data_IF_507705978276
#
_entry.id   IF_507705978276
#
_cell.length_a   1.000
_cell.length_b   1.000
_cell.length_c   1.000
_cell.angle_alpha   90.00
_cell.angle_beta   90.00
_cell.angle_gamma   90.00
#
_symmetry.space_group_name_H-M   'P 1'
#
loop_
_entity.id
_entity.type
_entity.pdbx_description
1 polymer ?
#
# COMPACT_ATOMS: atom_id res chain seq x y z
N UNK A 1 4.96 43.89 -26.92
CA UNK A 1 4.82 44.14 -26.23
C UNK A 1 3.23 43.39 -25.84
N UNK A 2 2.71 42.29 -26.20
CA UNK A 2 1.67 41.86 -25.52
C UNK A 2 2.25 40.20 -25.78
N UNK A 3 2.91 39.29 -25.07
CA UNK A 3 2.94 38.25 -24.62
C UNK A 3 2.89 38.25 -23.01
N UNK A 4 2.16 38.50 -22.70
CA UNK A 4 1.64 39.00 -21.01
C UNK A 4 0.99 37.48 -21.08
N UNK A 5 1.03 36.76 -19.97
CA UNK A 5 0.42 36.23 -18.71
C UNK A 5 -1.10 35.13 -19.45
N UNK A 6 -0.76 34.26 -20.04
CA UNK A 6 -1.12 33.19 -19.97
C UNK A 6 -0.28 31.99 -19.06
N UNK A 7 0.12 32.34 -17.68
CA UNK A 7 0.73 31.64 -17.06
C UNK A 7 0.17 30.33 -16.71
N UNK A 8 0.42 29.49 -17.19
CA UNK A 8 0.17 27.95 -16.24
C UNK A 8 -0.32 28.38 -15.05
N UNK A 9 -1.65 28.31 -14.12
CA UNK A 9 -1.61 27.82 -12.95
C UNK A 9 -0.61 26.87 -12.97
N UNK A 10 0.27 27.06 -12.15
CA UNK A 10 1.14 25.85 -11.33
C UNK A 10 0.51 24.95 -10.38
N UNK A 11 0.26 23.84 -10.95
CA UNK A 11 -0.92 23.14 -9.64
C UNK A 11 -0.33 23.02 -8.43
N UNK A 12 -0.95 23.64 -7.49
CA UNK A 12 -0.22 23.55 -5.70
C UNK A 12 -0.87 22.83 -5.38
N UNK A 13 -0.10 21.87 -4.89
CA UNK A 13 -0.23 20.64 -4.43
C UNK A 13 0.44 20.90 -2.55
N UNK A 14 -0.28 20.76 -1.69
CA UNK A 14 0.09 20.91 0.03
C UNK A 14 1.08 19.61 0.14
N UNK A 15 1.66 20.07 0.74
CA UNK A 15 3.00 19.17 1.44
C UNK A 15 2.39 17.85 1.94
N UNK A 16 1.26 17.86 2.61
CA UNK A 16 0.01 16.86 3.04
C UNK A 16 -0.32 15.93 1.78
N UNK A 17 -0.83 16.41 1.02
CA UNK A 17 -1.07 15.79 -0.05
C UNK A 17 -0.31 14.90 -0.89
N UNK A 18 1.22 15.76 -0.74
CA UNK A 18 2.33 15.12 -1.54
C UNK A 18 2.62 13.46 -0.61
N UNK A 19 2.77 14.00 0.60
CA UNK A 19 3.03 12.96 1.58
C UNK A 19 2.20 11.67 1.27
N UNK A 20 0.93 11.72 1.52
CA UNK A 20 -0.31 11.10 0.65
C UNK A 20 0.36 10.42 -0.70
N UNK A 21 0.11 11.10 -1.61
CA UNK A 21 0.30 10.34 -2.72
C UNK A 21 1.95 9.74 -3.08
N UNK A 22 2.74 9.90 -2.54
CA UNK A 22 4.05 9.61 -2.64
C UNK A 22 4.01 7.86 -1.72
N UNK A 23 3.13 8.15 -0.68
CA UNK A 23 2.81 6.82 0.66
C UNK A 23 2.34 6.28 0.12
N UNK A 24 1.35 6.88 -1.11
CA UNK A 24 -0.07 5.86 -2.05
C UNK A 24 1.26 4.42 -2.78
N UNK A 25 1.63 5.29 -3.42
CA UNK A 25 2.78 4.67 -5.24
C UNK A 25 3.49 3.70 -4.34
N UNK A 26 4.26 4.10 -3.17
CA UNK A 26 5.56 3.70 -2.49
C UNK A 26 5.10 2.43 -2.00
N UNK A 27 4.08 2.29 -0.80
CA UNK A 27 2.79 1.46 -0.23
C UNK A 27 2.56 0.70 -1.39
N UNK A 28 2.18 0.57 -2.59
CA UNK A 28 1.90 0.27 -3.73
C UNK A 28 2.96 -0.90 -3.58
N UNK A 29 3.82 -0.20 -4.18
CA UNK A 29 5.27 -0.74 -4.70
C UNK A 29 5.75 -2.14 -4.09
N UNK A 30 5.62 -1.87 -2.43
CA UNK A 30 5.87 -3.17 -1.74
C UNK A 30 4.74 -4.27 -1.74
N UNK A 31 3.96 -3.92 -1.37
CA UNK A 31 2.47 -4.46 -1.52
C UNK A 31 2.75 -5.84 -3.11
N UNK A 32 2.72 -4.72 -3.81
CA UNK A 32 2.69 -5.67 -5.62
C UNK A 32 4.31 -6.25 -5.65
N UNK A 33 5.62 -5.77 -5.08
CA UNK A 33 6.40 -6.52 -4.87
C UNK A 33 6.41 -7.76 -4.18
N UNK A 34 5.66 -7.90 -3.03
CA UNK A 34 5.02 -9.11 -2.14
C UNK A 34 4.93 -10.04 -2.72
N UNK A 35 3.52 -9.37 -3.80
CA UNK A 35 3.02 -10.54 -4.31
C UNK A 35 3.66 -11.08 -5.80
N UNK A 36 4.57 -10.48 -5.93
CA UNK A 36 5.38 -10.96 -7.04
C UNK A 36 6.60 -12.07 -6.43
N UNK A 37 7.08 -12.02 -5.62
CA UNK A 37 7.66 -12.37 -5.01
C UNK A 37 7.57 -14.08 -4.19
N UNK A 38 6.03 -13.77 -3.72
CA UNK A 38 5.16 -15.06 -3.09
C UNK A 38 5.02 -15.63 -4.52
N UNK A 39 4.40 -15.23 -5.40
CA UNK A 39 3.85 -15.99 -6.61
C UNK A 39 4.97 -16.93 -7.13
N UNK A 40 6.37 -15.96 -7.36
CA UNK A 40 7.75 -16.71 -7.91
C UNK A 40 8.07 -17.92 -7.16
N UNK A 41 8.20 -17.74 -5.90
CA UNK A 41 8.27 -18.65 -5.24
C UNK A 41 7.66 -19.91 -4.91
N UNK A 42 6.34 -19.39 -5.06
CA UNK A 42 4.95 -20.81 -5.53
C UNK A 42 5.14 -21.17 -6.77
N UNK A 43 5.72 -20.38 -7.59
CA UNK A 43 5.67 -21.18 -8.87
C UNK A 43 4.25 -21.25 -9.77
N UNK A 44 3.79 -20.05 -9.44
CA UNK A 44 2.41 -19.20 -10.03
C UNK A 44 2.76 -18.09 -10.79
N UNK A 45 2.98 -18.93 -11.79
CA UNK A 45 3.56 -18.22 -13.10
C UNK A 45 2.81 -16.73 -13.79
N UNK A 46 1.04 -16.99 -13.78
CA UNK A 46 0.16 -16.09 -13.97
C UNK A 46 0.37 -14.69 -13.35
N UNK A 47 0.33 -15.44 -11.86
CA UNK A 47 -0.19 -14.65 -11.00
C UNK A 47 1.53 -13.53 -10.55
N UNK A 48 2.51 -14.37 -10.74
CA UNK A 48 3.64 -13.80 -11.17
C UNK A 48 3.88 -12.80 -12.04
N UNK A 49 3.41 -12.87 -13.50
CA UNK A 49 3.43 -12.29 -14.56
C UNK A 49 2.40 -11.29 -14.00
N UNK A 50 1.35 -11.36 -13.72
CA UNK A 50 0.55 -10.05 -13.56
C UNK A 50 0.74 -9.10 -12.17
N UNK A 51 1.54 -9.85 -11.33
CA UNK A 51 2.18 -8.62 -10.25
C UNK A 51 3.37 -8.17 -10.48
N UNK A 52 4.40 -8.74 -11.08
CA UNK A 52 5.60 -7.93 -11.96
C UNK A 52 4.87 -6.79 -12.77
N UNK A 53 4.32 -7.14 -13.97
CA UNK A 53 3.02 -6.25 -14.85
C UNK A 53 2.76 -5.08 -14.17
N UNK A 54 2.27 -5.34 -13.04
CA UNK A 54 1.30 -4.15 -12.16
C UNK A 54 2.89 -2.99 -11.08
N UNK A 55 3.66 -3.93 -10.84
CA UNK A 55 4.96 -3.87 -10.19
C UNK A 55 5.90 -2.66 -11.30
N UNK A 56 5.90 -2.71 -12.29
CA UNK A 56 6.40 -2.49 -13.42
C UNK A 56 5.73 -0.99 -13.97
N UNK A 57 4.60 -0.94 -14.36
CA UNK A 57 3.47 -0.06 -14.03
C UNK A 57 3.23 1.15 -12.76
N UNK A 58 3.26 0.76 -11.63
CA UNK A 58 3.21 1.37 -10.66
C UNK A 58 5.08 1.92 -10.22
N UNK A 59 6.35 1.48 -11.03
CA UNK A 59 7.12 2.35 -11.06
C UNK A 59 7.33 3.38 -12.35
N UNK A 60 6.10 3.24 -13.26
CA UNK A 60 6.40 4.26 -14.18
C UNK A 60 5.59 5.56 -13.53
N UNK A 61 4.47 4.78 -12.20
CA UNK A 61 3.18 6.03 -12.14
C UNK A 61 4.70 6.92 -11.02
N UNK A 62 5.41 6.03 -10.28
CA UNK A 62 6.43 6.60 -9.41
C UNK A 62 7.11 7.67 -10.04
N UNK A 63 7.89 7.05 -11.32
CA UNK A 63 8.84 8.41 -11.73
C UNK A 63 8.24 9.15 -12.86
N UNK A 64 6.54 8.96 -13.20
CA UNK A 64 5.87 10.20 -13.59
C UNK A 64 5.49 11.37 -12.34
N UNK A 65 5.50 11.17 -10.76
CA UNK A 65 5.49 11.54 -9.42
C UNK A 65 6.25 12.45 -8.94
N UNK A 66 7.72 11.77 -9.83
CA UNK A 66 9.18 12.37 -9.60
C UNK A 66 9.37 13.74 -10.40
N UNK A 67 8.93 13.16 -11.88
CA UNK A 67 8.72 14.22 -13.20
C UNK A 67 7.66 15.22 -13.18
N UNK A 68 7.01 15.05 -11.99
CA UNK A 68 6.36 16.52 -12.11
C UNK A 68 7.09 17.82 -11.37
N UNK A 69 8.09 16.43 -10.06
CA UNK A 69 8.12 18.26 -9.22
C UNK A 69 9.97 18.32 -10.20
N UNK A 70 10.66 17.43 -10.66
CA UNK A 70 12.10 17.94 -10.96
C UNK A 70 12.32 17.57 -12.80
N UNK A 71 11.26 17.34 -13.33
CA UNK A 71 11.28 17.49 -14.74
C UNK A 71 11.51 16.19 -15.47
N UNK A 72 10.99 15.69 -16.78
CA UNK A 72 10.98 14.68 -17.38
C UNK A 72 12.10 13.71 -17.20
N UNK A 73 13.55 14.71 -17.26
CA UNK A 73 14.79 13.58 -17.66
C UNK A 73 14.69 13.01 -16.39
N UNK A 74 14.70 14.15 -14.90
CA UNK A 74 14.34 13.15 -13.69
C UNK A 74 13.95 12.29 -13.42
N UNK A 75 12.39 12.24 -13.82
CA UNK A 75 11.91 11.22 -14.33
C UNK A 75 11.77 10.07 -14.75
N UNK A 76 12.51 10.30 -16.11
CA UNK A 76 13.68 9.02 -16.58
C UNK A 76 14.59 8.23 -15.86
N UNK A 77 15.57 9.46 -15.66
CA UNK A 77 16.63 8.69 -14.72
C UNK A 77 16.53 8.21 -12.87
N UNK A 78 15.45 8.44 -12.30
CA UNK A 78 14.42 7.79 -11.55
C UNK A 78 14.47 6.58 -11.98
N UNK A 79 13.04 6.29 -12.88
CA UNK A 79 13.00 4.91 -13.61
C UNK A 79 14.01 3.64 -13.69
N UNK A 80 14.91 4.73 -14.37
CA UNK A 80 16.13 3.80 -14.38
C UNK A 80 16.48 3.19 -13.42
N UNK A 81 16.89 4.23 -12.65
CA UNK A 81 17.80 3.55 -10.84
C UNK A 81 16.56 2.41 -10.46
N UNK A 82 15.48 3.12 -10.38
CA UNK A 82 14.35 2.20 -9.70
C UNK A 82 14.00 0.64 -9.81
N UNK A 83 14.46 0.91 -11.32
CA UNK A 83 14.08 -0.92 -12.11
C UNK A 83 15.38 -1.56 -11.78
N UNK A 84 16.46 -0.68 -11.64
CA UNK A 84 17.74 -1.72 -11.08
C UNK A 84 17.73 -2.18 -9.47
N UNK A 85 16.75 -1.64 -8.72
CA UNK A 85 16.64 -2.24 -7.40
C UNK A 85 15.27 -3.21 -7.11
N UNK A 86 14.78 -3.56 -8.13
CA UNK A 86 13.63 -4.67 -8.69
C UNK A 86 14.73 -6.05 -8.64
N UNK A 87 15.51 -5.12 -9.62
CA UNK A 87 16.30 -6.70 -9.97
C UNK A 87 16.96 -7.46 -8.88
N UNK A 88 17.83 -5.85 -7.91
CA UNK A 88 18.81 -6.72 -6.67
C UNK A 88 17.22 -7.86 -5.61
N UNK A 89 16.23 -7.71 -5.40
CA UNK A 89 15.33 -8.24 -4.59
C UNK A 89 14.86 -9.75 -5.54
N UNK A 90 14.66 -9.44 -6.62
CA UNK A 90 14.68 -10.61 -7.90
C UNK A 90 15.63 -11.72 -7.58
N UNK A 91 16.68 -11.41 -7.77
CA UNK A 91 18.18 -11.82 -7.41
C UNK A 91 18.08 -12.69 -6.28
N UNK A 92 17.74 -11.72 -5.16
CA UNK A 92 17.51 -12.61 -3.83
C UNK A 92 16.35 -13.56 -3.71
N UNK A 93 15.83 -13.28 -3.91
CA UNK A 93 13.79 -14.00 -4.21
C UNK A 93 14.72 -15.26 -4.90
N UNK A 94 15.66 -15.17 -5.96
CA UNK A 94 16.51 -16.68 -6.65
C UNK A 94 17.05 -17.16 -5.76
N UNK A 95 17.62 -16.79 -5.21
CA UNK A 95 18.96 -17.14 -4.37
C UNK A 95 18.00 -18.03 -2.69
N UNK A 96 17.22 -16.96 -2.45
CA UNK A 96 16.38 -18.02 -1.74
C UNK A 96 16.15 -19.22 -2.04
N UNK A 97 15.32 -19.22 -3.05
CA UNK A 97 14.67 -20.82 -3.63
C UNK A 97 15.60 -21.78 -4.07
N UNK A 98 16.46 -21.26 -4.79
CA UNK A 98 17.78 -22.47 -4.54
C UNK A 98 18.60 -22.27 -3.27
N UNK A 99 18.73 -22.09 -2.31
CA UNK A 99 19.45 -22.14 -1.10
C UNK A 99 20.57 -21.98 -1.43
N UNK A 100 20.60 -20.43 -2.21
CA UNK A 100 22.46 -19.70 -2.82
C UNK A 100 22.45 -18.68 -1.63
N UNK A 101 23.19 -19.13 -0.45
CA UNK A 101 23.75 -18.09 0.67
C UNK A 101 24.65 -17.24 0.06
N UNK A 102 25.20 -17.16 -1.17
CA UNK A 102 26.17 -16.50 -1.44
C UNK A 102 25.92 -15.59 -2.35
N UNK A 103 24.60 -16.38 -3.35
CA UNK A 103 23.58 -15.61 -4.05
C UNK A 103 22.96 -13.96 -3.42
N UNK A 104 22.66 -14.96 -2.17
CA UNK A 104 21.38 -13.79 -1.07
C UNK A 104 22.63 -12.64 -0.73
N UNK A 105 23.55 -13.15 -0.07
CA UNK A 105 24.58 -11.78 0.37
C UNK A 105 25.54 -10.90 -0.86
N UNK A 106 25.45 -11.45 -1.79
CA UNK A 106 25.47 -10.42 -3.16
C UNK A 106 24.61 -9.75 -3.62
N UNK A 107 23.11 -10.03 -3.64
CA UNK A 107 22.21 -9.19 -3.75
C UNK A 107 21.79 -8.18 -2.67
N UNK A 108 22.18 -8.71 -1.04
CA UNK A 108 22.15 -7.74 -0.10
C UNK A 108 23.24 -6.58 -0.54
N UNK A 109 24.77 -6.92 -0.71
CA UNK A 109 25.43 -5.46 -1.06
C UNK A 109 25.27 -5.49 -2.12
N UNK A 110 24.31 -5.74 -3.44
CA UNK A 110 23.60 -5.09 -4.50
C UNK A 110 22.60 -3.62 -3.94
N UNK A 111 22.16 -4.06 -3.20
CA UNK A 111 20.71 -3.38 -1.96
C UNK A 111 21.69 -2.04 -1.38
N UNK A 112 22.73 -2.54 -0.99
CA UNK A 112 23.68 -1.66 -0.12
C UNK A 112 24.24 -0.57 -0.59
N UNK A 113 24.70 -1.06 -2.07
CA UNK A 113 25.24 -0.33 -2.93
C UNK A 113 24.60 0.78 -3.63
N UNK A 114 23.16 0.25 -3.97
CA UNK A 114 21.82 1.15 -4.45
C UNK A 114 21.09 1.67 -3.29
N UNK A 115 21.79 1.73 -2.08
CA UNK A 115 21.19 2.30 -1.41
C UNK A 115 22.33 4.05 -1.39
N UNK A 116 23.74 3.88 -1.31
CA UNK A 116 24.54 4.66 -1.91
C UNK A 116 23.92 5.72 -3.53
N UNK A 117 23.70 5.02 -4.17
CA UNK A 117 23.48 5.50 -5.71
C UNK A 117 22.31 6.21 -5.73
N UNK A 118 21.33 6.02 -4.77
CA UNK A 118 20.16 6.52 -4.51
C UNK A 118 19.81 7.60 -3.75
N UNK A 119 20.29 7.49 -2.91
CA UNK A 119 21.28 9.00 -1.25
C UNK A 119 21.50 9.60 -2.69
N UNK A 120 22.42 9.31 -3.44
CA UNK A 120 23.60 10.71 -4.45
C UNK A 120 22.31 10.88 -5.30
N UNK A 121 21.84 10.34 -5.70
CA UNK A 121 20.95 10.51 -6.39
C UNK A 121 19.53 11.82 -6.41
N UNK A 122 19.09 11.39 -4.82
CA UNK A 122 18.05 12.33 -4.18
C UNK A 122 18.55 13.34 -3.92
N UNK A 123 20.09 13.52 -3.51
CA UNK A 123 20.89 14.61 -2.81
C UNK A 123 20.86 15.58 -3.85
N UNK A 124 21.62 15.02 -4.98
CA UNK A 124 21.65 16.21 -5.99
C UNK A 124 20.64 16.60 -6.85
N UNK A 125 19.32 16.18 -6.45
CA UNK A 125 18.22 17.05 -6.56
C UNK A 125 17.39 17.98 -5.75
N UNK A 126 17.81 17.04 -4.57
CA UNK A 126 17.74 17.89 -3.22
C UNK A 126 18.54 17.79 -2.26
N UNK A 127 19.01 18.81 -2.17
CA UNK A 127 20.05 19.28 -1.01
C UNK A 127 19.53 18.77 0.60
N UNK A 128 18.24 18.99 1.04
CA UNK A 128 17.57 18.62 1.65
C UNK A 128 17.18 16.98 2.23
N UNK A 129 17.72 16.10 1.27
CA UNK A 129 17.81 14.99 1.22
C UNK A 129 19.25 14.01 1.23
N UNK A 130 19.98 14.49 2.54
CA UNK A 130 21.18 13.78 2.69
C UNK A 130 21.30 12.71 2.13
N UNK A 131 22.45 12.28 1.03
CA UNK A 131 22.78 10.96 0.97
C UNK A 131 22.72 9.89 2.03
N UNK A 132 23.16 9.88 2.74
CA UNK A 132 23.73 9.28 4.24
C UNK A 132 22.43 9.05 4.78
N UNK A 133 21.81 10.30 4.95
CA UNK A 133 20.47 9.63 5.82
C UNK A 133 19.33 9.00 4.90
N UNK A 134 19.21 9.27 3.46
CA UNK A 134 18.92 8.43 2.26
C UNK A 134 18.87 6.85 2.43
N UNK A 135 20.35 6.74 2.15
CA UNK A 135 20.88 5.10 2.87
C UNK A 135 20.74 4.72 4.47
N UNK A 136 20.86 5.05 4.94
CA UNK A 136 19.98 4.65 6.57
C UNK A 136 18.40 4.51 6.90
N UNK A 137 17.94 5.07 6.22
CA UNK A 137 16.56 5.39 5.80
C UNK A 137 15.52 4.14 4.92
N UNK A 138 16.70 3.27 4.22
CA UNK A 138 16.23 2.58 3.34
C UNK A 138 16.81 0.57 3.96
N UNK A 139 18.00 1.20 5.29
CA UNK A 139 18.35 -0.31 5.46
C UNK A 139 17.36 -0.98 6.39
N UNK A 140 15.80 -0.58 7.10
CA UNK A 140 15.31 -0.85 7.54
C UNK A 140 14.23 -1.58 6.59
N UNK A 141 14.10 -0.73 5.65
CA UNK A 141 13.02 -1.42 4.63
C UNK A 141 13.48 -2.74 3.71
N UNK A 142 14.99 -2.47 3.60
CA UNK A 142 15.59 -3.64 2.86
C UNK A 142 15.38 -4.88 3.63
N UNK A 143 15.72 -4.65 5.34
CA UNK A 143 15.68 -5.95 6.36
C UNK A 143 14.39 -6.40 6.02
N UNK A 144 13.22 -5.59 6.41
CA UNK A 144 11.90 -6.50 6.60
C UNK A 144 11.70 -7.10 5.35
N UNK A 145 11.59 -6.54 4.33
CA UNK A 145 11.13 -7.00 2.85
C UNK A 145 11.70 -8.38 1.99
N UNK A 146 13.19 -8.11 3.01
CA UNK A 146 13.74 -9.66 2.50
C UNK A 146 13.49 -10.76 4.02
N UNK A 147 13.37 -10.50 4.77
CA UNK A 147 12.96 -11.42 6.10
C UNK A 147 11.09 -11.75 5.53
N UNK A 148 10.40 -10.86 4.66
CA UNK A 148 9.12 -11.43 4.39
C UNK A 148 9.39 -12.14 2.61
N UNK A 149 10.15 -12.01 2.57
CA UNK A 149 10.72 -13.48 1.42
C UNK A 149 11.26 -14.27 1.70
N UNK A 150 12.50 -14.65 2.53
CA UNK A 150 12.33 -15.72 3.47
C UNK A 150 10.88 -16.33 4.20
N UNK A 151 10.42 -16.00 5.03
CA UNK A 151 9.41 -16.85 5.66
C UNK A 151 8.54 -17.32 4.43
N UNK A 152 7.81 -16.51 3.08
CA UNK A 152 7.54 -16.85 1.70
C UNK A 152 7.87 -18.10 1.57
N UNK A 153 9.42 -17.95 1.41
CA UNK A 153 9.94 -19.60 0.99
C UNK A 153 9.91 -20.98 1.88
N UNK A 154 9.99 -20.17 3.30
CA UNK A 154 9.80 -20.81 4.35
C UNK A 154 8.33 -21.44 4.45
N UNK A 155 7.32 -21.08 3.52
CA UNK A 155 5.76 -21.42 3.90
C UNK A 155 5.48 -20.47 5.25
N UNK A 156 5.72 -19.83 5.84
CA UNK A 156 5.35 -19.36 7.23
C UNK A 156 4.95 -18.07 7.13
N UNK A 157 3.23 -17.76 6.57
CA UNK A 157 2.50 -17.18 6.10
C UNK A 157 2.36 -15.63 7.41
N UNK A 158 2.63 -16.66 8.67
CA UNK A 158 2.55 -15.53 10.21
C UNK A 158 3.45 -14.23 9.71
N UNK A 159 4.88 -15.07 9.53
CA UNK A 159 5.81 -14.22 9.65
C UNK A 159 5.93 -13.28 8.17
N UNK A 160 5.51 -13.55 6.66
CA UNK A 160 5.31 -12.77 5.79
C UNK A 160 4.38 -12.00 5.77
N UNK A 161 3.17 -12.44 6.74
CA UNK A 161 2.22 -10.76 6.49
C UNK A 161 3.10 -9.76 7.80
N UNK A 162 3.53 -10.59 8.99
CA UNK A 162 4.18 -9.29 9.65
C UNK A 162 5.11 -8.79 9.09
N UNK A 163 6.15 -9.29 8.35
CA UNK A 163 7.30 -8.61 7.91
C UNK A 163 6.65 -7.66 6.38
N UNK A 164 5.94 -8.09 5.39
CA UNK A 164 5.04 -6.98 4.85
C UNK A 164 4.44 -6.13 5.42
N UNK A 165 3.32 -6.46 6.23
CA UNK A 165 3.09 -5.02 7.26
C UNK A 165 4.37 -4.37 8.21
N UNK A 166 5.28 -4.28 8.44
CA UNK A 166 6.50 -3.80 8.94
C UNK A 166 6.74 -2.75 7.47
N UNK A 167 7.21 -3.54 6.40
CA UNK A 167 7.77 -3.04 5.15
C UNK A 167 7.23 -2.12 4.56
N UNK A 168 5.89 -2.21 4.55
CA UNK A 168 4.85 -1.48 4.02
C UNK A 168 5.01 -0.07 5.01
N UNK A 169 4.85 -0.54 6.29
CA UNK A 169 4.71 0.72 7.09
C UNK A 169 6.05 1.89 6.70
N UNK A 170 7.09 1.37 6.36
CA UNK A 170 8.46 2.11 6.67
C UNK A 170 8.03 3.31 5.23
N UNK A 171 7.18 2.77 4.61
CA UNK A 171 6.99 3.81 2.74
C UNK A 171 6.90 4.59 3.52
N UNK A 172 5.75 5.19 4.25
CA UNK A 172 5.01 6.51 5.27
C UNK A 172 6.38 7.07 5.69
N UNK A 173 7.59 6.62 6.44
CA UNK A 173 8.54 7.17 6.39
C UNK A 173 9.50 7.81 5.52
N UNK A 174 9.70 6.90 4.32
CA UNK A 174 9.99 7.65 3.38
C UNK A 174 9.16 8.75 2.18
N UNK A 175 7.96 8.39 2.23
CA UNK A 175 7.54 9.41 1.90
C UNK A 175 7.34 10.83 2.59
N UNK A 176 7.05 10.89 3.98
CA UNK A 176 7.14 12.07 4.84
C UNK A 176 8.23 12.57 4.50
N UNK A 177 9.90 12.16 4.64
CA UNK A 177 11.15 12.62 4.38
C UNK A 177 11.36 13.25 3.16
N UNK A 178 10.87 12.61 2.04
CA UNK A 178 10.36 12.83 0.51
C UNK A 178 9.68 14.71 0.41
N UNK A 179 8.60 14.18 1.24
CA UNK A 179 7.38 14.99 0.60
C UNK A 179 7.50 16.75 1.53
N UNK A 180 8.34 16.12 3.24
CA UNK A 180 9.12 17.50 3.38
C UNK A 180 10.06 17.97 3.12
N UNK A 181 11.20 17.22 2.05
CA UNK A 181 12.30 18.02 1.94
C UNK A 181 12.29 18.62 0.74
N UNK A 182 11.02 17.82 -0.21
CA UNK A 182 10.33 18.75 -1.91
C UNK A 182 10.10 20.26 -1.26
N UNK A 183 8.93 19.99 -0.37
CA UNK A 183 8.03 21.03 0.47
C UNK A 183 9.06 22.69 0.44
N UNK A 184 10.40 21.82 1.49
CA UNK A 184 11.55 22.56 1.93
C UNK A 184 12.08 23.33 0.67
N UNK A 185 11.93 22.31 -0.33
CA UNK A 185 12.80 23.10 -2.01
C UNK A 185 12.08 23.91 -2.64
N UNK A 186 10.73 23.81 -3.12
CA UNK A 186 10.02 24.41 -3.31
C UNK A 186 8.56 24.89 -2.06
N UNK A 187 8.71 25.39 -1.89
CA UNK A 187 7.53 25.91 -0.87
C UNK A 187 6.36 26.54 -1.61
N UNK A 188 6.18 27.44 -2.48
CA UNK A 188 5.13 28.40 -3.34
C UNK A 188 4.30 27.08 -4.22
N UNK A 189 5.05 25.81 -4.35
CA UNK A 189 4.62 24.46 -5.24
C UNK A 189 3.41 23.82 -4.22
N UNK A 190 4.28 22.95 -3.24
CA UNK A 190 4.27 22.15 -2.03
C UNK A 190 3.87 23.34 -0.36
N UNK A 191 2.84 24.09 -0.26
CA UNK A 191 2.40 24.81 0.45
C UNK A 191 2.51 23.86 2.07
N UNK A 192 2.33 24.19 3.27
CA UNK A 192 2.59 23.63 4.18
C UNK A 192 3.55 22.41 4.85
N UNK A 193 2.81 21.41 5.87
CA UNK A 193 3.77 21.19 6.65
C UNK A 193 3.24 19.35 6.44
N UNK A 194 4.60 18.40 5.71
CA UNK A 194 4.04 17.29 5.15
C UNK A 194 3.96 16.51 6.74
N UNK A 195 4.52 16.75 8.38
CA UNK A 195 4.70 16.33 9.29
C UNK A 195 3.90 16.68 10.08
N UNK A 196 2.70 17.92 9.87
CA UNK A 196 1.61 18.10 10.64
C UNK A 196 1.04 16.88 11.21
N UNK A 197 -0.02 17.24 12.51
CA UNK A 197 -0.70 15.89 12.99
C UNK A 197 -1.98 15.84 11.96
N UNK A 198 -2.31 16.75 11.11
CA UNK A 198 -3.96 16.62 10.34
C UNK A 198 -2.53 15.87 9.22
N UNK A 199 -1.61 16.54 8.44
CA UNK A 199 -1.00 15.52 7.34
C UNK A 199 -0.52 14.04 7.78
N UNK A 200 -0.06 13.88 8.97
CA UNK A 200 0.43 12.93 9.86
C UNK A 200 -0.73 11.92 9.59
N UNK A 201 -2.22 12.35 10.53
CA UNK A 201 -3.38 11.13 10.30
C UNK A 201 -3.88 10.68 9.30
N UNK A 202 -4.05 12.12 7.95
CA UNK A 202 -4.26 11.92 6.20
C UNK A 202 -3.54 10.89 6.16
N UNK A 203 -2.34 10.38 5.89
CA UNK A 203 -1.58 10.25 5.61
C UNK A 203 -1.93 8.32 6.00
N UNK A 204 -1.66 8.19 7.58
CA UNK A 204 -2.01 7.44 7.68
C UNK A 204 -3.21 6.13 7.77
N UNK A 205 -4.52 7.07 7.81
CA UNK A 205 -5.88 6.67 7.54
C UNK A 205 -5.52 6.27 5.99
N UNK A 206 -4.82 6.60 4.97
CA UNK A 206 -4.50 6.07 4.04
C UNK A 206 -4.06 4.66 3.71
N UNK A 207 -2.56 4.96 4.06
CA UNK A 207 -2.10 3.94 4.10
C UNK A 207 -2.70 2.48 4.77
N UNK A 208 -3.34 2.89 6.09
CA UNK A 208 -4.33 1.73 6.11
C UNK A 208 -5.26 1.13 5.53
N UNK A 209 -6.23 1.93 5.21
CA UNK A 209 -7.28 1.47 3.84
C UNK A 209 -6.30 0.74 2.96
N UNK A 210 -5.65 1.28 2.53
CA UNK A 210 -4.96 0.96 1.14
C UNK A 210 -4.25 -0.52 1.62
N UNK A 211 -3.95 -0.85 3.06
CA UNK A 211 -3.32 -2.00 3.18
C UNK A 211 -4.36 -2.95 3.32
N UNK A 212 -5.88 -2.29 3.90
CA UNK A 212 -6.99 -3.26 4.41
C UNK A 212 -7.44 -4.02 3.07
N UNK A 213 -7.17 -2.93 1.93
CA UNK A 213 -8.08 -3.37 0.45
C UNK A 213 -7.02 -4.52 0.22
N UNK A 214 -6.05 -4.44 0.10
CA UNK A 214 -5.06 -5.44 -0.15
C UNK A 214 -5.23 -6.87 0.77
N UNK A 215 -4.60 -6.83 2.33
CA UNK A 215 -4.91 -7.84 3.26
C UNK A 215 -6.51 -8.90 3.03
N UNK A 216 -7.23 -7.65 2.67
CA UNK A 216 -8.89 -8.64 2.44
C UNK A 216 -8.93 -9.43 1.15
N UNK A 217 -8.40 -8.55 -0.19
CA UNK A 217 -8.28 -9.64 -1.29
C UNK A 217 -7.55 -10.68 -1.40
N UNK A 218 -6.18 -10.54 -0.37
CA UNK A 218 -4.85 -11.70 0.07
C UNK A 218 -5.89 -12.66 0.68
N UNK A 219 -6.99 -12.70 2.13
CA UNK A 219 -7.99 -13.15 2.67
C UNK A 219 -8.42 -14.26 1.82
N UNK A 220 -9.46 -13.26 1.11
CA UNK A 220 -10.72 -13.74 0.27
C UNK A 220 -9.79 -14.69 -1.06
N UNK A 221 -8.88 -14.60 -1.32
CA UNK A 221 -7.86 -15.61 -2.30
C UNK A 221 -7.63 -16.46 -1.39
N UNK A 222 -6.88 -16.56 0.09
CA UNK A 222 -7.07 -17.84 0.19
C UNK A 222 -8.13 -18.62 1.18
N UNK A 223 -9.07 -18.08 1.81
CA UNK A 223 -10.05 -18.85 1.67
C UNK A 223 -11.27 -19.21 0.46
N UNK A 224 -10.84 -19.09 -0.79
CA UNK A 224 -10.64 -20.08 -2.00
C UNK A 224 -9.52 -21.01 -2.02
N UNK A 225 -8.81 -20.82 -1.75
CA UNK A 225 -7.90 -21.69 -1.71
C UNK A 225 -7.56 -22.91 -0.74
N UNK A 226 -6.88 -23.76 -1.17
CA UNK A 226 -7.09 -25.38 0.36
C UNK A 226 -5.73 -25.40 1.72
N UNK A 227 -5.15 -24.09 1.72
CA UNK A 227 -4.35 -23.71 2.56
C UNK A 227 -4.82 -23.23 4.09
N UNK A 228 -5.19 -24.04 4.90
CA UNK A 228 -5.86 -23.62 6.12
C UNK A 228 -5.04 -22.58 6.83
N UNK A 229 -3.50 -22.61 6.82
CA UNK A 229 -2.30 -21.80 7.50
C UNK A 229 -2.29 -20.68 7.22
N UNK A 230 -2.41 -20.57 5.69
CA UNK A 230 -2.66 -19.06 4.92
C UNK A 230 -4.13 -18.07 5.43
N UNK A 231 -5.20 -19.10 5.27
CA UNK A 231 -6.30 -18.50 5.55
C UNK A 231 -6.09 -17.77 7.60
N UNK A 232 -5.62 -18.27 8.57
CA UNK A 232 -5.60 -18.12 9.35
C UNK A 232 -4.45 -16.89 9.86
N UNK A 233 -3.23 -16.75 8.93
CA UNK A 233 -2.75 -15.60 8.81
C UNK A 233 -2.88 -14.51 7.99
N UNK A 234 -3.58 -14.84 6.73
CA UNK A 234 -4.12 -13.84 6.26
C UNK A 234 -5.66 -12.96 7.10
N UNK A 235 -6.11 -13.34 7.91
CA UNK A 235 -7.52 -13.02 8.94
C UNK A 235 -6.70 -12.60 10.04
N UNK A 236 -5.77 -12.77 10.56
CA UNK A 236 -4.90 -12.14 11.59
C UNK A 236 -4.24 -11.03 10.94
N UNK A 237 -3.31 -10.72 9.85
CA UNK A 237 -3.01 -9.74 9.37
C UNK A 237 -4.08 -8.78 9.27
N UNK A 238 -5.68 -8.54 8.68
CA UNK A 238 -6.16 -7.77 8.37
C UNK A 238 -7.07 -7.91 9.87
N UNK A 239 -7.31 -8.55 10.28
CA UNK A 239 -7.56 -8.16 11.52
C UNK A 239 -7.03 -6.77 12.91
N UNK A 240 -5.72 -7.23 12.72
CA UNK A 240 -4.25 -6.33 13.06
C UNK A 240 -4.06 -4.90 12.36
N UNK A 241 -4.43 -4.52 10.64
CA UNK A 241 -4.92 -3.86 10.29
C UNK A 241 -6.01 -2.87 10.77
N UNK A 242 -7.28 -3.82 10.96
CA UNK A 242 -8.23 -3.19 11.83
C UNK A 242 -8.39 -2.65 13.03
N UNK A 243 -7.27 -3.21 13.86
CA UNK A 243 -7.06 -2.56 15.29
C UNK A 243 -6.31 -0.86 15.03
N UNK A 244 -5.45 -1.13 13.84
CA UNK A 244 -4.92 0.09 13.65
C UNK A 244 -5.59 1.21 13.14
N UNK A 245 -6.59 0.75 12.03
CA UNK A 245 -8.03 1.26 11.75
C UNK A 245 -8.68 2.05 13.51
N UNK A 246 -8.93 1.32 14.13
CA UNK A 246 -9.66 1.91 15.21
C UNK A 246 -8.59 2.61 16.33
N UNK A 247 -7.33 2.26 16.20
CA UNK A 247 -6.28 3.67 17.19
C UNK A 247 -6.50 4.31 16.73
N UNK A 248 -6.56 4.70 15.35
CA UNK A 248 -6.53 5.80 14.37
C UNK A 248 -7.47 6.74 14.38
N UNK A 249 -9.06 6.05 14.42
CA UNK A 249 -10.28 6.98 14.52
C UNK A 249 -10.07 7.17 16.18
N UNK A 250 -10.25 6.25 17.30
CA UNK A 250 -10.19 6.46 18.18
C UNK A 250 -9.12 7.60 18.79
N UNK A 251 -8.12 8.20 18.07
CA UNK A 251 -6.82 9.07 18.35
C UNK A 251 -7.69 10.40 18.14
N UNK A 252 -8.62 10.53 17.38
CA UNK A 252 -9.44 11.64 16.88
C UNK A 252 -10.59 11.85 17.77
N UNK A 253 -11.10 10.40 18.21
CA UNK A 253 -12.96 10.43 18.61
C UNK A 253 -13.06 10.11 19.96
N UNK A 254 -11.49 9.64 20.67
CA UNK A 254 -11.60 8.77 21.90
C UNK A 254 -11.75 7.01 21.88
N UNK A 255 -11.34 6.44 22.66
CA UNK A 255 -11.50 5.08 22.83
C UNK A 255 -12.72 4.53 22.60
N UNK A 256 -13.80 5.03 23.51
CA UNK A 256 -14.94 4.56 22.75
C UNK A 256 -15.39 4.15 21.32
N UNK A 257 -15.05 5.42 20.70
CA UNK A 257 -15.40 6.09 19.02
C UNK A 257 -14.59 4.37 18.59
N UNK A 258 -13.51 4.33 18.83
CA UNK A 258 -12.27 3.37 18.34
C UNK A 258 -13.26 1.78 18.57
N UNK A 259 -13.06 1.54 19.66
CA UNK A 259 -13.95 0.44 20.10
C UNK A 259 -15.60 0.05 19.26
N UNK A 260 -15.86 0.82 18.96
CA UNK A 260 -17.45 1.39 18.36
C UNK A 260 -17.10 1.30 17.00
N UNK A 261 -16.53 1.72 16.19
CA UNK A 261 -15.56 1.49 14.67
C UNK A 261 -15.23 0.04 14.53
N UNK A 262 -14.08 -0.29 15.38
CA UNK A 262 -13.46 -1.87 15.47
C UNK A 262 -15.24 -2.87 15.71
N UNK A 263 -16.07 -2.97 16.16
CA UNK A 263 -17.50 -3.78 15.81
C UNK A 263 -17.74 -3.78 15.03
N UNK A 264 -18.27 -2.47 14.34
CA UNK A 264 -18.72 -2.20 12.79
C UNK A 264 -17.61 -2.90 11.56
N UNK A 265 -16.83 -2.03 11.80
CA UNK A 265 -15.51 -2.86 10.68
C UNK A 265 -15.22 -4.12 10.67
N UNK A 266 -15.40 -5.14 11.96
CA UNK A 266 -15.31 -6.19 12.00
C UNK A 266 -16.82 -7.24 11.31
N UNK A 267 -17.73 -6.39 11.12
CA UNK A 267 -18.56 -6.99 10.78
C UNK A 267 -18.86 -6.81 9.52
N UNK A 268 -18.28 -5.83 8.68
CA UNK A 268 -18.13 -5.66 7.00
C UNK A 268 -17.41 -6.59 6.44
N UNK A 269 -16.17 -7.03 6.93
CA UNK A 269 -14.95 -8.43 6.78
C UNK A 269 -15.61 -9.24 6.67
N UNK A 270 -16.91 -9.79 7.94
CA UNK A 270 -17.47 -10.90 7.91
C UNK A 270 -18.64 -10.70 6.42
N UNK A 271 -18.88 -9.76 5.88
CA UNK A 271 -20.21 -10.05 4.81
C UNK A 271 -19.39 -9.99 3.80
N UNK A 272 -18.00 -9.85 3.67
CA UNK A 272 -17.33 -10.04 2.36
C UNK A 272 -16.67 -11.89 2.00
N UNK A 273 -16.79 -12.10 3.71
CA UNK A 273 -16.35 -13.46 3.67
C UNK A 273 -17.74 -14.16 3.47
N UNK A 274 -18.84 -13.91 3.25
CA UNK A 274 -19.98 -14.44 3.16
C UNK A 274 -20.40 -13.95 1.62
N UNK A 275 -20.18 -13.13 1.05
CA UNK A 275 -19.99 -13.21 -0.35
C UNK A 275 -19.18 -13.53 -1.11
N UNK A 276 -17.66 -14.07 -0.45
CA UNK A 276 -16.86 -15.17 -1.14
C UNK A 276 -17.12 -16.58 -1.09
N UNK A 277 -17.54 -17.17 -0.03
CA UNK A 277 -17.93 -18.63 0.17
C UNK A 277 -19.50 -18.37 -0.74
N UNK A 278 -20.23 -17.61 -0.71
CA UNK A 278 -21.26 -18.00 -2.02
C UNK A 278 -20.70 -17.88 -3.53
N UNK A 279 -19.90 -16.84 -3.79
CA UNK A 279 -18.98 -17.15 -5.36
C UNK A 279 -18.49 -18.16 -5.42
N UNK A 280 -17.42 -18.91 -4.61
CA UNK A 280 -16.91 -20.11 -4.15
C UNK A 280 -17.73 -21.22 -4.59
N UNK A 281 -19.27 -21.40 -3.78
CA UNK A 281 -20.50 -22.23 -3.93
C UNK A 281 -21.24 -22.32 -5.03
N UNK A 282 -21.13 -20.99 -5.90
CA UNK A 282 -22.47 -20.84 -6.71
C UNK A 282 -23.80 -20.21 -6.40
N UNK A 283 -23.64 -19.74 -4.86
CA UNK A 283 -24.93 -19.64 -4.00
C UNK A 283 -24.97 -17.94 -4.63
N UNK A 284 -26.23 -18.20 -5.04
CA UNK A 284 -26.60 -16.69 -5.67
C UNK A 284 -27.42 -15.91 -4.63
N UNK A 285 -27.96 -17.01 -3.76
CA UNK A 285 -29.07 -16.66 -2.50
C UNK A 285 -27.70 -16.01 -1.83
N UNK A 286 -27.08 -16.47 -1.07
CA UNK A 286 -25.69 -15.89 -0.59
C UNK A 286 -25.05 -14.93 -0.42
N UNK A 287 -24.65 -14.92 -2.29
CA UNK A 287 -24.34 -13.84 -2.81
C UNK A 287 -25.12 -12.33 -2.39
N UNK A 288 -26.38 -12.53 -2.58
CA UNK A 288 -27.34 -11.43 -2.72
C UNK A 288 -27.48 -11.38 -1.59
N UNK A 289 -27.13 -11.72 -0.17
CA UNK A 289 -27.89 -11.95 1.14
C UNK A 289 -26.38 -10.83 1.37
N UNK A 290 -25.41 -11.23 1.33
CA UNK A 290 -24.37 -10.22 1.52
C UNK A 290 -24.13 -9.33 0.93
N UNK A 291 -24.41 -8.66 -0.31
CA UNK A 291 -24.43 -7.91 -0.83
C UNK A 291 -25.82 -6.55 -0.17
N UNK A 292 -26.99 -7.38 0.02
CA UNK A 292 -27.93 -6.24 1.47
C UNK A 292 -27.76 -6.08 2.76
N UNK A 293 -26.43 -7.23 3.10
CA UNK A 293 -26.46 -6.67 4.53
C UNK A 293 -24.72 -5.79 4.23
N UNK A 294 -24.10 -5.54 3.12
CA UNK A 294 -23.16 -4.55 2.57
C UNK A 294 -24.26 -3.21 2.71
N UNK A 295 -24.57 -2.97 2.05
CA UNK A 295 -25.82 -1.92 1.65
C UNK A 295 -26.33 -1.62 3.25
N UNK A 296 -26.89 -2.35 3.83
CA UNK A 296 -27.21 -1.87 5.48
C UNK A 296 -25.80 -1.68 6.10
N UNK A 297 -24.63 -2.27 5.97
CA UNK A 297 -23.15 -1.39 6.59
C UNK A 297 -23.17 -0.08 6.05
N UNK A 298 -22.90 0.49 4.88
CA UNK A 298 -23.07 1.50 4.36
C UNK A 298 -23.81 2.69 4.68
N UNK A 299 -25.31 2.33 5.35
CA UNK A 299 -26.23 3.46 6.10
C UNK A 299 -25.44 3.19 7.78
N UNK A 300 -25.25 2.20 8.14
CA UNK A 300 -25.22 2.49 9.32
C UNK A 300 -23.49 2.69 9.82
N UNK A 301 -22.61 2.58 8.90
CA UNK A 301 -21.50 3.04 9.24
C UNK A 301 -21.49 4.74 8.82
N UNK A 302 -22.19 5.42 7.76
CA UNK A 302 -22.38 6.68 7.77
C UNK A 302 -23.25 7.52 8.82
N UNK A 303 -23.99 7.22 9.42
CA UNK A 303 -24.81 7.66 10.32
C UNK A 303 -23.71 7.27 11.89
N UNK A 304 -22.79 6.48 11.92
CA UNK A 304 -21.79 6.53 12.78
C UNK A 304 -20.97 7.53 12.95
N UNK A 305 -20.31 7.76 11.57
CA UNK A 305 -19.60 9.00 11.11
C UNK A 305 -19.79 9.72 11.47
N UNK A 306 -21.63 10.62 10.88
CA UNK A 306 -21.78 11.33 10.75
C UNK A 306 -22.56 12.25 12.70
N UNK A 307 -22.86 10.93 13.49
CA UNK A 307 -22.98 11.13 14.73
C UNK A 307 -21.51 11.59 15.63
N UNK A 308 -20.50 11.25 15.19
CA UNK A 308 -19.20 11.70 15.49
C UNK A 308 -18.74 13.49 14.69
N UNK A 309 -18.91 13.54 13.98
CA UNK A 309 -18.96 14.37 13.25
C UNK A 309 -20.06 14.80 11.98
N UNK A 310 -20.61 16.01 12.61
CA UNK A 310 -21.59 16.46 11.86
C UNK A 310 -21.15 17.54 10.80
N UNK A 311 -20.20 17.78 10.26
CA UNK A 311 -19.27 17.75 8.68
C UNK A 311 -19.26 17.00 7.92
N UNK A 312 -19.09 15.24 8.22
CA UNK A 312 -19.40 13.98 7.31
C UNK A 312 -21.37 13.84 7.22
N UNK A 313 -21.18 14.27 6.42
CA UNK A 313 -23.51 13.65 6.44
C UNK A 313 -22.89 12.09 5.94
N UNK A 314 -23.92 11.76 6.37
CA UNK A 314 -24.49 10.18 6.01
C UNK A 314 -23.89 9.82 5.02
N UNK A 315 -25.14 10.53 3.69
CA UNK A 315 -24.30 10.14 2.29
C UNK A 315 -23.62 10.48 1.50
N UNK A 316 -22.55 11.55 2.18
CA UNK A 316 -21.06 11.54 1.84
C UNK A 316 -19.99 10.05 2.50
N UNK A 317 -20.37 9.48 3.06
CA UNK A 317 -20.15 8.28 3.75
C UNK A 317 -19.80 6.99 2.75
N UNK A 318 -21.50 6.82 2.99
CA UNK A 318 -22.12 5.50 2.59
C UNK A 318 -22.38 5.44 0.92
N UNK A 319 -22.46 6.99 0.42
CA UNK A 319 -22.86 6.83 -1.21
C UNK A 319 -21.55 6.23 -1.73
N UNK A 320 -20.28 6.32 -1.54
CA UNK A 320 -18.76 6.14 -2.14
C UNK A 320 -18.50 4.88 -1.65
N UNK A 321 -19.51 3.86 -0.54
CA UNK A 321 -19.02 2.75 -0.42
C UNK A 321 -19.77 1.44 -1.71
N UNK A 322 -21.02 1.99 -2.49
CA UNK A 322 -21.41 0.74 -3.18
C UNK A 322 -20.40 0.79 -4.21
N UNK A 323 -20.19 1.59 -5.43
CA UNK A 323 -19.10 1.38 -6.30
C UNK A 323 -17.86 0.85 -5.74
N UNK A 324 -17.54 1.19 -4.38
CA UNK A 324 -15.80 0.16 -3.99
C UNK A 324 -17.18 -1.36 -3.70
N UNK A 325 -18.14 -1.23 -2.81
CA UNK A 325 -18.02 -2.96 -2.75
C UNK A 325 -18.28 -3.53 -4.04
N UNK A 326 -18.80 -2.64 -4.86
CA UNK A 326 -18.96 -3.51 -6.76
C UNK A 326 -17.60 -3.71 -6.74
N UNK A 327 -16.53 -3.10 -6.89
CA UNK A 327 -15.25 -3.56 -7.05
C UNK A 327 -14.48 -4.66 -6.25
N UNK A 328 -14.71 -4.93 -4.96
CA UNK A 328 -14.19 -5.76 -4.36
C UNK A 328 -14.75 -7.24 -4.41
N UNK A 329 -16.06 -6.89 -4.91
CA UNK A 329 -16.83 -8.57 -5.59
C UNK A 329 -16.65 -8.56 -6.37
N UNK A 330 -16.05 -7.80 -7.77
CA UNK A 330 -15.64 -8.28 -9.02
C UNK A 330 -13.89 -8.67 -8.63
N UNK A 331 -13.42 -8.96 -7.99
CA UNK A 331 -12.12 -8.78 -7.17
C UNK A 331 -12.03 -9.91 -6.82
N UNK A 332 -13.34 -10.60 -5.73
CA UNK A 332 -13.22 -12.00 -5.01
C UNK A 332 -14.31 -12.71 -6.55
N UNK A 333 -15.08 -12.23 -7.41
CA UNK A 333 -15.38 -13.01 -8.57
C UNK A 333 -14.39 -13.40 -9.37
N UNK A 334 -13.41 -12.98 -9.81
CA UNK A 334 -12.21 -12.84 -10.59
C UNK A 334 -11.24 -14.01 -9.49
N UNK A 335 -10.98 -13.74 -8.65
CA UNK A 335 -10.31 -15.07 -7.51
C UNK A 335 -10.87 -16.43 -7.98
N UNK A 336 -12.65 -16.08 -7.36
CA UNK A 336 -13.35 -17.48 -7.82
C UNK A 336 -12.98 -18.02 -9.24
N UNK A 337 -13.04 -17.27 -10.33
CA UNK A 337 -12.82 -17.96 -11.48
C UNK A 337 -11.10 -17.84 -12.08
N UNK A 338 -10.26 -17.92 -10.98
CA UNK A 338 -8.85 -17.92 -11.28
C UNK A 338 -7.80 -16.90 -12.53
N UNK A 339 -9.04 -15.54 -12.30
CA UNK A 339 -8.62 -14.39 -13.71
C UNK A 339 -7.48 -13.39 -12.38
N UNK A 340 -6.44 -13.76 -12.72
CA UNK A 340 -5.82 -12.89 -12.34
C UNK A 340 -4.96 -11.60 -13.25
#
# INVERSE_FOLDING_TARGET
>A
MAHEAMTSAEMVMTAAELRVTLGQLLGEHVLLASSATAAALGGQQAEFEAAAGALDMNSVDLAGAIGLVYGADAGEAFLALWRTHIGFFVDYTTAVATGDEAGKQAALDALAGYGEDFGAFLEAANPHLPKAAVADALGPHVSTLTAAIDAQAAGNAEMAYTHLREAYAHMDMIATALAGAISTQFPERFPGDASSAAAELGARLNMLLAEHTYLAAMATSAAIGEGHAEIEAAAMALDANSLDLAAAIGSVYGADAGEAFLALWRTHIGFFVDYTEGAAMGNEAKRQAALDALAGYAEDFGAFLEAANPNLPKAAVADPLGPHVGRLTAVIDAQVAGDY
#
